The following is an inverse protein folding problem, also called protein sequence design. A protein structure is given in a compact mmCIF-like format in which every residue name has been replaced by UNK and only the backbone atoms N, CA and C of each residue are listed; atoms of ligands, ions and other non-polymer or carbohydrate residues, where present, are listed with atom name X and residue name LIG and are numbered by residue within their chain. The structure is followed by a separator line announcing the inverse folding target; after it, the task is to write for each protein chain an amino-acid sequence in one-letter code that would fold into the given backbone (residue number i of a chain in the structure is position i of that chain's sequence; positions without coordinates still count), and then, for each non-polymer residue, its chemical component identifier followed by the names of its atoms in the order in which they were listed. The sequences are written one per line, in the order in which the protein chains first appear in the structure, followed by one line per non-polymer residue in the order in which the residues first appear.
data_IF_340966084978
#
_entry.id   IF_340966084978
#
_cell.length_a   1.000
_cell.length_b   1.000
_cell.length_c   1.000
_cell.angle_alpha   90.00
_cell.angle_beta   90.00
_cell.angle_gamma   90.00
#
_symmetry.space_group_name_H-M   'P 1'
#
loop_
_entity.id
_entity.type
_entity.pdbx_description
1 polymer ?
#
# COMPACT_ATOMS: atom_id res chain seq x y z
N UNK A 1 13.10 2.20 -19.69
CA UNK A 1 12.34 2.52 -18.46
C UNK A 1 12.51 1.65 -17.36
N UNK A 2 12.03 2.02 -16.18
CA UNK A 2 12.00 1.33 -15.03
C UNK A 2 10.81 0.12 -15.15
N UNK A 3 10.37 -0.42 -15.75
CA UNK A 3 9.74 -1.34 -15.39
C UNK A 3 10.40 -2.71 -16.75
N UNK A 4 10.97 -2.11 -17.45
CA UNK A 4 11.87 -2.98 -18.28
C UNK A 4 12.94 -3.73 -17.69
N UNK A 5 13.53 -2.61 -16.95
CA UNK A 5 14.61 -2.47 -16.25
C UNK A 5 14.25 -3.37 -14.87
N UNK A 6 12.96 -3.46 -13.70
CA UNK A 6 12.85 -4.48 -12.74
C UNK A 6 12.74 -5.95 -13.66
N UNK A 7 12.30 -5.82 -15.13
CA UNK A 7 11.89 -7.57 -15.65
C UNK A 7 13.72 -7.92 -16.02
N UNK A 8 14.68 -7.32 -16.19
CA UNK A 8 15.85 -7.79 -16.80
C UNK A 8 16.69 -7.85 -15.30
N UNK A 9 16.30 -7.61 -14.51
CA UNK A 9 17.19 -7.72 -12.60
C UNK A 9 16.34 -9.07 -12.03
N UNK A 10 14.99 -9.01 -12.30
CA UNK A 10 14.13 -10.02 -11.46
C UNK A 10 13.96 -11.46 -12.57
N UNK A 11 13.85 -11.14 -13.47
CA UNK A 11 13.55 -12.72 -14.60
C UNK A 11 12.37 -12.65 -15.00
N UNK A 12 11.00 -11.64 -14.24
CA UNK A 12 9.99 -11.93 -14.13
C UNK A 12 9.32 -10.73 -14.31
N UNK A 13 8.25 -10.38 -14.17
CA UNK A 13 7.46 -9.38 -13.93
C UNK A 13 6.83 -8.84 -12.93
N UNK A 14 6.61 -7.64 -12.86
CA UNK A 14 6.30 -6.99 -11.23
C UNK A 14 4.55 -7.32 -11.19
N UNK A 15 4.23 -7.74 -9.80
CA UNK A 15 2.44 -7.75 -9.34
C UNK A 15 1.61 -6.92 -9.50
N UNK A 16 2.32 -5.51 -9.29
CA UNK A 16 1.70 -4.36 -8.86
C UNK A 16 2.16 -3.25 -9.36
N UNK A 17 1.99 -1.93 -9.63
CA UNK A 17 2.65 -0.65 -9.94
C UNK A 17 2.27 0.32 -8.44
N UNK A 18 3.18 0.64 -8.12
CA UNK A 18 3.07 2.19 -6.95
C UNK A 18 4.15 3.22 -7.26
N UNK A 19 4.15 4.15 -6.85
CA UNK A 19 5.15 4.88 -7.21
C UNK A 19 5.60 5.35 -5.41
N UNK A 20 6.59 5.98 -5.48
CA UNK A 20 7.06 7.23 -4.21
C UNK A 20 6.09 8.35 -4.06
N UNK A 21 5.52 8.84 -2.96
CA UNK A 21 4.74 10.06 -3.00
C UNK A 21 3.41 9.91 -3.69
N UNK A 22 2.62 8.97 -4.24
CA UNK A 22 1.49 8.66 -5.20
C UNK A 22 1.98 9.21 -6.54
N UNK A 23 2.64 9.49 -6.68
CA UNK A 23 3.15 10.56 -8.11
C UNK A 23 2.12 10.20 -9.26
N UNK A 24 1.62 8.55 -9.01
CA UNK A 24 1.14 8.07 -10.16
C UNK A 24 -0.16 8.32 -10.35
N UNK A 25 -0.63 8.91 -8.99
CA UNK A 25 -2.38 9.37 -9.01
C UNK A 25 -2.03 10.39 -9.15
N UNK A 26 -1.51 11.23 -9.70
CA UNK A 26 -1.37 13.26 -10.12
C UNK A 26 -2.49 12.64 -11.78
N UNK A 27 -3.13 13.57 -11.71
CA UNK A 27 -4.16 13.31 -13.04
C UNK A 27 -4.05 13.51 -14.28
N UNK A 28 -2.64 13.99 -14.90
CA UNK A 28 -2.14 13.98 -16.30
C UNK A 28 -1.37 12.37 -16.34
N UNK A 29 -1.38 11.74 -15.11
CA UNK A 29 0.20 10.84 -15.04
C UNK A 29 -0.83 9.39 -14.84
N UNK A 30 -1.72 9.47 -13.97
CA UNK A 30 -2.95 8.64 -13.83
C UNK A 30 -3.42 7.80 -14.67
N UNK A 31 -4.32 7.99 -15.91
CA UNK A 31 -4.72 7.37 -16.98
C UNK A 31 -3.68 6.71 -17.98
N UNK A 32 -2.34 6.92 -17.94
CA UNK A 32 -1.02 6.39 -18.66
C UNK A 32 -0.50 4.74 -17.62
N UNK A 33 -0.76 5.49 -16.53
CA UNK A 33 -0.10 4.13 -15.81
C UNK A 33 -1.24 3.45 -15.14
N UNK A 34 -2.40 3.74 -15.52
CA UNK A 34 -3.11 3.01 -14.94
C UNK A 34 -3.73 1.88 -16.60
N UNK A 35 -3.59 2.21 -17.72
CA UNK A 35 -3.91 1.68 -18.89
C UNK A 35 -2.22 0.90 -19.13
N UNK A 36 -1.95 1.40 -18.66
CA UNK A 36 -0.21 0.48 -18.96
C UNK A 36 -0.62 -0.78 -17.80
N UNK A 37 -0.93 -0.62 -16.67
CA UNK A 37 -0.90 -1.97 -15.73
C UNK A 37 -2.44 -2.80 -15.85
N UNK A 38 -3.51 -2.16 -16.36
CA UNK A 38 -4.33 -2.88 -17.53
C UNK A 38 -3.83 -3.62 -18.55
N UNK A 39 -2.80 -3.30 -19.56
CA UNK A 39 -1.83 -4.04 -20.50
C UNK A 39 -1.12 -4.96 -19.79
N UNK A 40 -0.34 -4.51 -19.14
CA UNK A 40 0.21 -5.62 -18.36
C UNK A 40 -0.41 -6.74 -17.43
N UNK A 41 -1.50 -6.47 -17.45
CA UNK A 41 -2.50 -7.51 -16.50
C UNK A 41 -2.01 -7.89 -15.07
N UNK A 42 -1.25 -6.42 -14.17
CA UNK A 42 -0.87 -5.91 -13.34
C UNK A 42 -1.83 -5.12 -12.29
N UNK A 43 -1.60 -5.68 -11.00
CA UNK A 43 -2.11 -4.72 -9.92
C UNK A 43 -1.47 -3.30 -10.17
N UNK A 44 -2.57 -2.06 -9.82
CA UNK A 44 -2.10 -0.71 -9.51
C UNK A 44 -2.46 -0.06 -8.22
N UNK A 45 -1.49 0.41 -7.01
CA UNK A 45 -2.48 0.91 -5.82
C UNK A 45 -3.18 1.99 -6.24
N UNK A 46 -4.31 2.08 -6.23
CA UNK A 46 -5.52 2.90 -6.08
C UNK A 46 -5.86 3.24 -4.74
N UNK A 47 -5.53 4.69 -4.59
CA UNK A 47 -6.37 5.68 -2.94
C UNK A 47 -7.52 5.70 -3.84
N UNK A 48 -8.96 5.29 -3.71
CA UNK A 48 -10.14 5.28 -4.24
C UNK A 48 -10.45 6.38 -3.63
N UNK A 49 -10.41 7.40 -2.00
CA UNK A 49 -10.95 8.51 -1.93
C UNK A 49 -9.96 9.30 -2.54
N UNK A 50 -8.72 9.47 -2.96
CA UNK A 50 -7.90 10.80 -3.84
C UNK A 50 -8.74 10.63 -5.00
N UNK A 51 -8.80 9.03 -5.40
CA UNK A 51 -9.32 9.51 -7.37
C UNK A 51 -11.00 9.94 -7.40
N UNK A 52 -11.63 9.72 -6.06
CA UNK A 52 -13.10 10.30 -6.70
C UNK A 52 -12.90 11.52 -5.94
N UNK A 53 -12.02 12.61 -4.91
CA UNK A 53 -11.93 13.65 -5.17
C UNK A 53 -10.88 14.52 -6.41
N UNK A 54 -10.58 13.61 -6.96
CA UNK A 54 -9.49 14.33 -8.36
C UNK A 54 -10.59 13.90 -9.50
N UNK A 55 -11.51 13.51 -9.51
CA UNK A 55 -12.09 13.20 -10.83
C UNK A 55 -11.70 11.67 -11.28
N UNK A 56 -10.90 11.02 -10.37
CA UNK A 56 -10.49 9.99 -11.31
C UNK A 56 -10.69 8.79 -11.28
N UNK A 57 -10.52 7.77 -12.71
CA UNK A 57 -11.64 6.57 -12.41
C UNK A 57 -10.94 5.50 -11.72
N UNK A 58 -11.83 5.17 -10.60
CA UNK A 58 -11.59 4.32 -9.51
C UNK A 58 -11.29 2.92 -9.94
N UNK A 59 -11.74 2.56 -11.18
CA UNK A 59 -11.77 1.34 -11.56
C UNK A 59 -11.05 0.96 -12.78
N UNK A 60 -9.70 1.87 -12.76
CA UNK A 60 -9.03 1.55 -14.28
C UNK A 60 -8.28 1.07 -14.18
N UNK A 61 -7.77 -0.08 -13.20
CA UNK A 61 -6.97 -1.05 -12.87
C UNK A 61 -7.64 -1.77 -11.83
N UNK A 62 -6.96 -3.13 -11.79
CA UNK A 62 -6.77 -4.26 -10.81
C UNK A 62 -6.86 -3.35 -9.60
N UNK A 63 -6.81 -3.79 -8.43
CA UNK A 63 -6.06 -2.78 -6.86
C UNK A 63 -7.00 -3.69 -6.02
N UNK A 64 -6.71 -3.25 -4.81
CA UNK A 64 -7.36 -3.46 -3.47
C UNK A 64 -8.67 -3.24 -3.57
N UNK A 65 -9.33 -3.22 -2.66
CA UNK A 65 -10.70 -2.69 -2.73
C UNK A 65 -10.83 -1.37 -1.73
N UNK A 66 -10.04 -1.65 -0.63
CA UNK A 66 -9.38 -0.40 0.30
C UNK A 66 -7.93 -0.51 0.17
N UNK A 67 -8.00 1.14 0.62
CA UNK A 67 -6.27 1.60 0.43
C UNK A 67 -6.58 2.20 1.98
N UNK A 68 -5.29 2.65 2.75
CA UNK A 68 -5.19 3.18 3.73
C UNK A 68 -3.48 3.94 4.05
N UNK A 69 -3.42 5.12 3.87
CA UNK A 69 -2.30 5.62 4.25
C UNK A 69 -2.07 6.32 5.72
N UNK A 70 -3.20 6.00 6.98
CA UNK A 70 -3.23 6.65 8.08
C UNK A 70 -2.35 5.65 9.24
N UNK A 71 -1.66 4.87 8.86
CA UNK A 71 -0.63 4.27 9.14
C UNK A 71 0.93 4.90 9.00
N UNK A 72 0.78 6.02 9.84
CA UNK A 72 2.00 6.59 9.31
C UNK A 72 2.59 7.91 10.47
N UNK A 73 3.69 8.33 11.23
CA UNK A 73 3.97 9.35 11.66
C UNK A 73 3.74 8.85 13.15
N UNK A 74 3.89 9.52 14.22
CA UNK A 74 3.98 9.28 15.44
C UNK A 74 2.81 8.69 16.35
N UNK A 75 2.23 8.82 15.47
CA UNK A 75 1.12 7.74 16.35
C UNK A 75 0.65 6.40 16.15
N UNK A 76 1.72 6.22 15.31
CA UNK A 76 1.74 4.34 14.55
C UNK A 76 1.43 3.53 16.12
N UNK A 77 0.39 2.57 15.94
CA UNK A 77 -0.03 1.81 16.99
C UNK A 77 -0.87 0.58 16.68
N UNK A 78 -0.40 -0.71 17.35
CA UNK A 78 -1.45 -1.94 17.22
C UNK A 78 -3.06 -1.04 17.33
N UNK A 79 -3.77 -0.27 18.20
CA UNK A 79 -4.86 0.02 17.86
C UNK A 79 -5.29 1.12 16.98
N UNK A 80 -4.19 1.79 16.31
CA UNK A 80 -4.48 2.40 15.16
C UNK A 80 -4.26 1.27 13.77
N UNK A 81 -3.62 0.81 13.75
CA UNK A 81 -3.57 -0.11 12.65
C UNK A 81 -5.00 -1.36 12.91
N UNK A 82 -5.54 -1.83 14.03
CA UNK A 82 -6.62 -2.52 14.00
C UNK A 82 -7.82 -1.88 14.12
N UNK A 83 -8.33 -0.54 14.48
CA UNK A 83 -9.22 0.56 13.84
C UNK A 83 -9.42 0.88 11.87
N UNK A 84 -8.23 0.77 10.71
CA UNK A 84 -7.80 0.55 10.31
C UNK A 84 -8.60 -0.18 9.45
N UNK A 85 -8.30 -1.54 10.06
CA UNK A 85 -9.21 -2.76 9.94
C UNK A 85 -10.53 -2.74 9.97
N UNK A 86 -10.68 -2.22 11.04
CA UNK A 86 -12.21 -2.23 11.86
C UNK A 86 -13.10 -1.59 10.72
N UNK A 87 -12.60 -0.07 10.36
CA UNK A 87 -13.28 0.82 9.50
C UNK A 87 -13.33 -0.14 7.72
N UNK A 88 -12.46 -0.45 7.43
CA UNK A 88 -12.38 -1.36 6.16
C UNK A 88 -13.48 -2.67 6.15
N UNK A 89 -13.69 -3.67 7.52
CA UNK A 89 -14.60 -4.04 7.91
C UNK A 89 -16.07 -3.39 7.59
N UNK A 90 -16.25 -2.10 8.14
CA UNK A 90 -17.53 -1.34 8.27
C UNK A 90 -17.55 -1.03 6.42
N UNK A 91 -16.71 -0.50 6.12
CA UNK A 91 -16.99 -0.56 4.11
C UNK A 91 -17.13 -1.62 3.49
N UNK A 92 -17.78 -3.12 4.06
CA UNK A 92 -17.32 -4.20 3.04
C UNK A 92 -16.39 -4.22 2.23
N UNK A 93 -15.13 -3.51 2.24
CA UNK A 93 -13.95 -4.16 1.30
C UNK A 93 -13.28 -5.53 1.76
N UNK A 94 -13.12 -6.07 0.99
CA UNK A 94 -13.12 -7.49 0.73
C UNK A 94 -11.26 -7.94 0.73
N UNK A 95 -10.55 -6.29 0.42
CA UNK A 95 -9.18 -6.41 0.66
C UNK A 95 -9.01 -5.33 0.84
N UNK A 96 -8.07 -5.03 1.44
CA UNK A 96 -7.23 -3.93 2.71
C UNK A 96 -6.06 -3.83 1.75
N UNK A 97 -5.32 -2.50 1.42
CA UNK A 97 -3.69 -2.58 1.08
C UNK A 97 -3.73 -1.21 3.12
N UNK A 98 -2.38 -1.61 3.69
CA UNK A 98 -2.02 -0.49 4.82
C UNK A 98 -0.79 -0.39 4.00
N UNK A 99 -0.43 0.97 3.26
CA UNK A 99 1.12 1.51 3.18
C UNK A 99 1.90 1.97 4.31
N UNK A 100 3.05 1.45 4.47
CA UNK A 100 3.97 1.31 6.05
C UNK A 100 5.15 1.38 5.51
N UNK A 101 5.73 1.95 6.19
CA UNK A 101 7.20 2.18 5.68
C UNK A 101 8.40 1.57 6.78
N UNK A 102 8.18 0.47 7.60
CA UNK A 102 9.20 -0.23 8.65
C UNK A 102 10.57 -0.02 8.08
N UNK A 103 11.26 0.00 8.96
CA UNK A 103 13.17 0.08 8.60
C UNK A 103 13.59 -0.57 10.21
N UNK A 104 14.77 -0.57 9.82
CA UNK A 104 15.51 -0.60 10.61
C UNK A 104 16.77 0.93 10.64
N UNK A 105 16.75 1.69 11.80
CA UNK A 105 17.76 2.60 11.42
C UNK A 105 18.90 2.27 11.34
N UNK A 106 19.54 2.45 10.32
CA UNK A 106 21.32 2.55 9.99
C UNK A 106 21.30 3.95 9.53
N UNK A 107 22.32 4.12 9.17
CA UNK A 107 23.38 5.71 8.65
C UNK A 107 22.14 5.98 7.54
N UNK A 108 21.81 5.33 6.28
CA UNK A 108 21.29 5.49 5.08
C UNK A 108 19.75 5.84 5.47
N UNK A 109 18.85 5.38 6.42
CA UNK A 109 17.57 6.25 7.00
C UNK A 109 17.49 7.05 8.15
N UNK A 110 18.79 7.42 8.62
CA UNK A 110 19.11 8.28 9.53
C UNK A 110 19.23 10.14 8.67
N UNK A 111 19.61 10.04 7.58
CA UNK A 111 19.70 10.75 6.69
C UNK A 111 18.33 11.27 5.81
N UNK A 112 17.07 10.35 6.69
CA UNK A 112 15.76 10.78 6.00
C UNK A 112 15.07 11.88 7.15
N UNK A 113 13.86 12.63 6.56
CA UNK A 113 13.35 13.22 7.46
C UNK A 113 12.28 12.23 8.60
N UNK A 114 11.69 11.38 7.59
CA UNK A 114 10.95 9.83 8.43
C UNK A 114 12.03 9.03 8.98
N UNK A 115 12.39 8.92 9.77
CA UNK A 115 13.83 7.81 10.69
C UNK A 115 13.23 7.61 11.20
N UNK A 116 13.13 7.83 12.61
CA UNK A 116 12.44 6.94 13.97
C UNK A 116 11.07 6.80 13.78
N UNK A 117 9.89 6.81 13.27
CA UNK A 117 8.99 6.14 13.24
C UNK A 117 8.90 5.26 12.23
N UNK A 118 9.70 5.01 11.56
CA UNK A 118 9.55 3.74 11.10
C UNK A 118 10.26 2.67 11.74
N UNK A 119 10.79 2.90 13.39
CA UNK A 119 11.34 1.21 14.52
C UNK A 119 10.02 1.48 14.69
N UNK A 120 8.67 2.38 15.02
CA UNK A 120 7.46 1.89 15.98
C UNK A 120 6.71 1.47 14.58
N UNK A 121 6.86 1.37 13.57
CA UNK A 121 5.75 0.68 12.40
C UNK A 121 7.01 -0.72 12.35
N UNK A 122 7.94 -0.78 12.54
CA UNK A 122 8.36 -2.02 12.61
C UNK A 122 7.96 -3.37 13.58
N UNK A 123 8.18 -2.50 14.87
CA UNK A 123 8.12 -2.78 16.15
C UNK A 123 6.05 -3.55 16.09
N UNK A 124 5.26 -2.93 16.03
CA UNK A 124 3.69 -2.76 15.73
C UNK A 124 3.61 -4.14 14.34
N UNK A 125 4.64 -4.11 13.08
CA UNK A 125 4.21 -4.95 12.32
C UNK A 125 4.53 -6.55 11.98
N UNK A 126 5.62 -6.54 13.25
CA UNK A 126 6.46 -7.75 14.22
C UNK A 126 5.80 -8.05 15.52
N UNK A 127 5.00 -7.48 15.75
CA UNK A 127 3.94 -8.10 16.66
C UNK A 127 2.85 -9.15 16.67
N UNK A 128 3.47 -9.95 17.57
CA UNK A 128 2.65 -11.46 17.82
C UNK A 128 0.98 -11.08 17.72
N UNK A 129 1.04 -10.75 19.19
CA UNK A 129 -0.02 -9.74 19.59
C UNK A 129 -1.36 -9.14 18.67
N UNK A 130 -0.85 -8.28 17.55
CA UNK A 130 -0.98 -7.84 16.17
C UNK A 130 -1.60 -8.84 15.06
N UNK A 131 -0.65 -9.83 15.02
CA UNK A 131 -1.04 -10.70 13.95
C UNK A 131 -2.12 -11.77 14.08
N UNK A 132 -2.46 -12.35 15.40
CA UNK A 132 -3.29 -12.56 16.30
C UNK A 132 -4.46 -12.09 16.12
N UNK A 133 -4.95 -10.26 16.51
CA UNK A 133 -5.72 -9.77 16.45
C UNK A 133 -6.37 -9.01 15.14
N UNK A 134 -5.36 -9.52 13.79
CA UNK A 134 -5.43 -9.81 12.10
C UNK A 134 -6.45 -10.80 12.20
N UNK A 135 -5.80 -11.63 12.19
CA UNK A 135 -6.67 -12.98 11.93
C UNK A 135 -7.80 -12.96 12.84
N UNK A 136 -8.27 -12.92 13.77
CA UNK A 136 -9.67 -12.42 14.64
C UNK A 136 -10.76 -11.83 13.82
N UNK A 137 -9.91 -10.46 12.98
CA UNK A 137 -10.97 -10.16 12.42
C UNK A 137 -11.22 -10.73 11.04
N UNK A 138 -10.75 -11.96 10.85
CA UNK A 138 -11.14 -12.70 9.44
C UNK A 138 -9.90 -12.33 8.40
N UNK A 139 -8.76 -11.69 8.54
CA UNK A 139 -8.14 -11.06 7.32
C UNK A 139 -6.96 -12.05 7.65
N UNK A 140 -7.06 -12.27 6.46
CA UNK A 140 -5.83 -13.01 5.83
C UNK A 140 -4.66 -12.41 4.79
N UNK A 141 -3.19 -12.52 5.63
CA UNK A 141 -2.34 -11.29 4.83
C UNK A 141 -2.22 -12.03 3.16
N UNK A 142 -2.26 -11.25 2.39
CA UNK A 142 -2.11 -11.67 0.97
C UNK A 142 -1.32 -10.61 -0.12
N UNK A 143 -0.77 -10.77 -1.41
CA UNK A 143 -0.19 -10.08 -2.20
C UNK A 143 -0.97 -9.44 -3.36
N UNK A 144 -0.36 -8.70 -3.74
CA UNK A 144 -1.46 -8.38 -5.31
C UNK A 144 -2.07 -9.49 -6.10
N UNK A 145 -1.27 -10.34 -5.90
CA UNK A 145 -1.62 -11.85 -6.77
C UNK A 145 -3.28 -12.28 -6.46
N UNK A 146 -3.63 -11.74 -4.96
CA UNK A 146 -4.91 -12.05 -4.44
C UNK A 146 -6.02 -10.90 -4.64
N UNK A 147 -5.69 -9.49 -4.99
CA UNK A 147 -6.69 -8.84 -5.61
C UNK A 147 -7.20 -8.54 -6.82
#
# INVERSE_FOLDING_TARGET
CQYRRFVDLFGHEPTHLDSHHHVHMIAPIYPIVAAFAREKGIALRIDRQVAAQSGLDQQAARSSAGFSSEFYGEAVSEELFLQTLDASIARGERSLEVMCHPAFVDQTIMGSAYCYPRLGELDVLTSAALKAAVADRGYRLGTYRDV
#
